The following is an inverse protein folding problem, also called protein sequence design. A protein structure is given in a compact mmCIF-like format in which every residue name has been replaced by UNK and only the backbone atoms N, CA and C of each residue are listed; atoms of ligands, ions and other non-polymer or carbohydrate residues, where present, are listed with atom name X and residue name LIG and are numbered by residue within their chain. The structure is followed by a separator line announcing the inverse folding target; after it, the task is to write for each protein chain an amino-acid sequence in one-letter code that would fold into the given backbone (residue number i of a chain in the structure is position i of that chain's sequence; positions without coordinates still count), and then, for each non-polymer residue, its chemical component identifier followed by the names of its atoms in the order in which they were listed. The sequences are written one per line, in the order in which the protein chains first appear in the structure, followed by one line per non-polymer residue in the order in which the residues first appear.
data_IF_206157517722
#
_entry.id   IF_206157517722
#
_cell.length_a   1.000
_cell.length_b   1.000
_cell.length_c   1.000
_cell.angle_alpha   90.00
_cell.angle_beta   90.00
_cell.angle_gamma   90.00
#
_symmetry.space_group_name_H-M   'P 1'
#
loop_
_entity.id
_entity.type
_entity.pdbx_description
1 polymer ?
#
# COMPACT_ATOMS: atom_id res chain seq x y z
N UNK A 1 -22.41 -37.64 -37.08
CA UNK A 1 -22.56 -36.34 -37.14
C UNK A 1 -22.89 -35.83 -35.71
N UNK A 2 -22.04 -35.59 -35.19
CA UNK A 2 -22.01 -34.54 -33.53
C UNK A 2 -21.95 -33.70 -33.03
N UNK A 3 -22.43 -32.75 -32.89
CA UNK A 3 -22.20 -31.58 -31.89
C UNK A 3 -20.96 -31.33 -31.00
N UNK A 4 -20.55 -30.00 -31.04
CA UNK A 4 -20.19 -29.21 -29.82
C UNK A 4 -20.22 -27.29 -30.16
N UNK A 5 -20.94 -26.92 -29.93
CA UNK A 5 -20.46 -25.37 -30.02
C UNK A 5 -19.51 -25.07 -29.22
N UNK A 6 -18.61 -24.49 -29.01
CA UNK A 6 -17.50 -23.86 -28.15
C UNK A 6 -18.53 -22.83 -27.39
N UNK A 7 -18.04 -23.11 -26.02
CA UNK A 7 -18.57 -22.33 -24.95
C UNK A 7 -17.46 -21.29 -24.52
N UNK A 8 -17.68 -19.94 -25.01
CA UNK A 8 -16.27 -18.91 -25.03
C UNK A 8 -16.61 -18.56 -23.62
N UNK A 9 -15.77 -18.54 -23.19
CA UNK A 9 -15.61 -17.79 -21.74
C UNK A 9 -15.17 -16.89 -21.48
N UNK A 10 -15.80 -15.81 -21.13
CA UNK A 10 -15.53 -14.19 -20.97
C UNK A 10 -14.14 -14.55 -19.81
N UNK A 11 -13.50 -13.36 -20.38
CA UNK A 11 -12.09 -13.28 -19.97
C UNK A 11 -11.79 -11.71 -19.38
N UNK A 12 -12.62 -10.91 -18.64
CA UNK A 12 -12.97 -9.49 -19.69
C UNK A 12 -13.03 -8.79 -18.42
N UNK A 13 -11.88 -9.58 -17.01
CA UNK A 13 -11.52 -8.54 -15.83
C UNK A 13 -10.30 -7.54 -16.35
N UNK A 14 -10.13 -6.85 -17.24
CA UNK A 14 -9.43 -5.60 -17.61
C UNK A 14 -9.11 -5.33 -16.82
N UNK A 15 -6.98 -5.11 -16.33
CA UNK A 15 -6.54 -3.98 -15.41
C UNK A 15 -7.30 -2.78 -15.40
N UNK A 16 -8.23 -2.29 -14.25
CA UNK A 16 -8.42 -0.91 -13.63
C UNK A 16 -6.89 -0.18 -13.82
N UNK A 17 -6.98 0.46 -14.18
CA UNK A 17 -6.03 1.12 -14.66
C UNK A 17 -5.92 2.06 -13.04
N UNK A 18 -4.82 1.80 -12.45
CA UNK A 18 -5.17 2.30 -10.85
C UNK A 18 -4.56 3.86 -11.19
N UNK A 19 -5.06 5.41 -10.70
CA UNK A 19 -4.85 6.06 -10.90
C UNK A 19 -3.79 6.52 -10.45
N UNK A 20 -2.90 7.25 -11.13
CA UNK A 20 -1.19 7.69 -10.82
C UNK A 20 -1.77 8.76 -9.70
N UNK A 21 -1.02 8.66 -8.28
CA UNK A 21 -1.12 9.98 -7.79
C UNK A 21 -0.10 10.42 -7.22
N UNK A 22 -0.06 11.65 -8.18
CA UNK A 22 1.88 12.04 -8.30
C UNK A 22 2.09 12.59 -6.66
N UNK A 23 1.05 13.08 -5.87
CA UNK A 23 1.48 13.78 -4.49
C UNK A 23 0.61 13.63 -3.77
N UNK A 24 1.06 13.25 -2.25
CA UNK A 24 0.20 13.43 -1.48
C UNK A 24 -0.52 14.57 -1.07
N UNK A 25 -2.39 13.84 -1.25
CA UNK A 25 -3.01 15.14 -0.64
C UNK A 25 -2.72 16.51 0.40
N UNK A 26 -2.00 15.75 1.46
CA UNK A 26 -1.43 16.49 2.75
C UNK A 26 -0.26 17.66 2.68
N UNK A 27 -0.42 18.97 1.80
CA UNK A 27 0.78 19.98 1.34
C UNK A 27 2.06 19.66 2.71
N UNK A 28 1.77 19.28 3.99
CA UNK A 28 2.53 19.29 4.58
C UNK A 28 3.45 17.82 4.39
N UNK A 29 3.47 17.06 3.78
CA UNK A 29 4.03 15.91 2.44
C UNK A 29 4.50 16.54 1.55
N UNK A 30 4.57 17.60 1.02
CA UNK A 30 4.91 17.79 -0.24
C UNK A 30 6.63 17.73 -0.05
N UNK A 31 7.29 16.85 -1.56
CA UNK A 31 8.88 17.03 -1.55
C UNK A 31 8.76 15.71 -0.50
N UNK A 32 7.71 14.53 -0.11
CA UNK A 32 7.91 13.49 0.62
C UNK A 32 8.93 12.44 -0.91
N UNK A 33 9.80 11.99 -0.07
CA UNK A 33 10.92 10.94 -1.20
C UNK A 33 10.03 10.00 -1.52
N UNK A 34 8.56 9.77 -0.80
CA UNK A 34 7.90 8.45 -1.53
C UNK A 34 7.39 8.60 -2.57
N UNK A 35 6.80 9.72 -3.02
CA UNK A 35 5.71 10.41 -3.86
C UNK A 35 5.85 10.00 -5.04
N UNK A 36 4.51 9.16 -5.61
CA UNK A 36 4.76 8.19 -6.65
C UNK A 36 5.37 6.96 -6.78
N UNK A 37 5.60 6.25 -5.66
CA UNK A 37 5.69 5.22 -5.37
C UNK A 37 4.68 4.15 -5.02
N UNK A 38 3.49 4.28 -4.56
CA UNK A 38 2.34 3.46 -4.38
C UNK A 38 2.55 2.26 -5.53
N UNK A 39 1.86 1.13 -4.99
CA UNK A 39 1.74 0.49 -3.35
C UNK A 39 2.52 0.12 -2.69
N UNK A 40 4.11 0.31 -3.14
CA UNK A 40 5.26 -0.04 -1.88
C UNK A 40 4.91 0.37 -0.69
N UNK A 41 4.27 0.78 -0.25
CA UNK A 41 4.12 1.72 1.33
C UNK A 41 2.71 0.76 1.96
N UNK A 42 1.79 0.06 0.78
CA UNK A 42 0.66 -0.38 1.37
C UNK A 42 0.98 -1.59 2.31
N UNK A 43 0.12 -1.76 3.34
CA UNK A 43 0.09 -2.61 4.33
C UNK A 43 -0.57 -4.24 3.57
N UNK A 44 -1.39 -3.73 2.63
CA UNK A 44 -1.61 -5.52 2.13
C UNK A 44 -1.90 -4.91 0.39
N UNK A 45 -1.16 -6.06 -0.46
CA UNK A 45 -1.15 -6.28 -1.56
C UNK A 45 -1.85 -7.39 -2.16
N UNK A 46 -3.20 -7.70 -3.32
CA UNK A 46 -3.49 -9.02 -3.68
C UNK A 46 -2.09 -10.18 -3.78
N UNK A 47 -2.66 -11.29 -3.91
CA UNK A 47 -1.62 -12.32 -4.12
C UNK A 47 0.01 -12.04 -3.56
N UNK A 48 -0.16 -11.18 -2.79
CA UNK A 48 1.59 -11.15 -2.03
C UNK A 48 1.86 -11.91 -1.27
N UNK A 49 3.31 -12.27 -1.54
CA UNK A 49 3.43 -13.69 -0.45
C UNK A 49 4.16 -12.70 0.88
N UNK A 50 4.06 -13.52 1.96
CA UNK A 50 4.64 -12.79 3.10
C UNK A 50 6.25 -12.29 3.07
N UNK A 51 6.84 -13.12 2.46
CA UNK A 51 8.22 -12.68 2.59
C UNK A 51 8.33 -11.64 1.57
N UNK A 52 8.04 -11.74 0.47
CA UNK A 52 7.80 -10.34 -0.40
C UNK A 52 7.21 -9.12 0.16
N UNK A 53 6.14 -9.49 0.85
CA UNK A 53 5.61 -8.15 1.77
C UNK A 53 6.61 -7.87 2.87
N UNK A 54 7.21 -8.58 3.45
CA UNK A 54 8.27 -8.31 4.56
C UNK A 54 9.34 -7.37 3.82
N UNK A 55 9.86 -8.07 2.70
CA UNK A 55 11.21 -7.07 1.95
C UNK A 55 10.75 -5.68 1.48
N UNK A 56 9.18 -5.89 0.52
CA UNK A 56 8.65 -4.50 0.80
C UNK A 56 8.36 -3.50 1.98
N UNK A 57 8.21 -4.04 2.59
CA UNK A 57 7.27 -3.02 3.92
C UNK A 57 9.32 -2.80 4.44
N UNK A 58 10.08 -3.80 4.44
CA UNK A 58 11.95 -3.30 5.10
C UNK A 58 12.07 -2.07 4.03
N UNK A 59 11.78 -2.25 2.64
CA UNK A 59 12.53 -1.51 1.63
C UNK A 59 11.57 -0.15 2.08
N UNK A 60 10.33 -0.24 2.30
CA UNK A 60 9.63 1.42 2.09
C UNK A 60 10.06 2.13 3.66
N UNK A 61 10.60 1.24 4.50
CA UNK A 61 10.36 1.83 6.03
C UNK A 61 12.28 2.52 6.13
N UNK A 62 13.43 1.70 5.24
CA UNK A 62 14.45 2.47 4.98
C UNK A 62 14.54 3.62 3.64
N UNK A 63 13.61 3.88 3.18
CA UNK A 63 12.93 4.57 2.32
C UNK A 63 12.63 6.01 3.38
N UNK A 64 11.91 5.44 3.98
CA UNK A 64 11.59 6.65 5.02
C UNK A 64 12.50 7.00 6.12
N UNK A 65 13.20 6.20 6.57
CA UNK A 65 14.37 6.77 7.72
C UNK A 65 14.82 8.26 6.84
N UNK A 66 15.06 8.07 5.76
CA UNK A 66 15.80 9.28 5.10
C UNK A 66 15.03 10.74 4.54
N UNK A 67 13.58 10.93 4.86
CA UNK A 67 12.87 11.69 3.95
C UNK A 67 12.98 12.84 5.32
N UNK A 68 12.73 13.95 4.83
CA UNK A 68 12.72 15.26 5.44
C UNK A 68 11.51 15.54 5.99
N UNK A 69 10.41 15.36 5.39
CA UNK A 69 8.82 15.34 5.82
C UNK A 69 8.22 14.43 6.94
N UNK A 70 9.56 13.16 7.41
CA UNK A 70 9.18 11.90 8.41
C UNK A 70 8.52 12.52 9.34
N UNK A 71 8.42 13.71 10.03
CA UNK A 71 7.96 14.10 11.23
C UNK A 71 6.69 14.16 10.60
N UNK A 72 6.38 15.22 10.20
CA UNK A 72 5.11 15.58 9.64
C UNK A 72 4.23 14.26 9.34
N UNK A 73 5.15 13.10 8.53
CA UNK A 73 3.96 12.29 7.79
C UNK A 73 3.37 10.74 9.12
N UNK A 74 3.92 11.11 10.71
CA UNK A 74 3.81 10.36 11.08
C UNK A 74 2.17 11.12 11.94
N UNK A 75 2.22 12.33 11.58
CA UNK A 75 1.50 13.03 11.95
C UNK A 75 -0.07 12.86 11.54
N UNK A 76 0.12 13.07 10.32
CA UNK A 76 -0.93 12.93 9.21
C UNK A 76 -1.31 11.42 9.32
N UNK A 77 -0.50 10.47 9.47
CA UNK A 77 -0.85 9.11 9.35
C UNK A 77 -2.44 9.27 10.70
N UNK A 78 -1.84 9.78 11.90
CA UNK A 78 -2.53 9.52 12.92
C UNK A 78 -3.83 10.27 12.53
N UNK A 79 -4.04 11.45 12.26
CA UNK A 79 -5.38 12.70 11.48
C UNK A 79 -5.56 11.85 10.79
N UNK A 80 -5.49 11.09 9.60
CA UNK A 80 -6.29 10.33 8.59
C UNK A 80 -6.45 9.14 8.84
N UNK A 81 -6.18 8.51 10.00
CA UNK A 81 -6.40 6.57 10.09
C UNK A 81 -5.89 6.35 9.13
N UNK A 82 -4.37 6.39 8.45
CA UNK A 82 -4.03 5.79 7.51
C UNK A 82 -3.41 4.60 7.67
N UNK A 83 -3.64 4.01 6.85
CA UNK A 83 -2.40 2.21 6.81
C UNK A 83 -1.50 2.37 5.99
N UNK A 84 -0.67 0.89 6.19
CA UNK A 84 0.46 1.20 5.53
C UNK A 84 1.82 1.68 6.36
N UNK A 85 3.36 1.95 5.93
CA UNK A 85 4.16 2.69 6.10
C UNK A 85 4.26 3.95 5.86
N UNK A 86 4.18 4.77 6.99
CA UNK A 86 4.09 6.27 6.99
C UNK A 86 5.18 6.64 8.11
N UNK A 87 6.02 7.62 7.80
CA UNK A 87 7.47 7.79 8.43
C UNK A 87 8.13 7.24 8.58
N UNK A 88 8.06 5.79 7.96
CA UNK A 88 8.58 4.77 8.87
C UNK A 88 8.64 4.14 9.60
N UNK A 89 7.58 4.03 10.17
CA UNK A 89 6.45 3.07 11.01
C UNK A 89 5.26 2.28 10.19
N UNK A 90 5.15 1.36 10.43
CA UNK A 90 3.61 0.82 10.09
C UNK A 90 2.41 1.26 10.96
N UNK A 91 1.35 1.73 10.28
CA UNK A 91 0.54 1.88 10.81
C UNK A 91 -1.16 0.86 10.08
N UNK A 92 -1.62 0.70 11.05
CA UNK A 92 -2.68 -0.35 10.89
C UNK A 92 -2.43 -1.66 10.87
N UNK A 93 -3.54 -2.86 10.96
CA UNK A 93 -3.42 -4.08 11.17
C UNK A 93 -2.91 -5.28 10.20
N UNK A 94 -1.45 -5.50 10.25
CA UNK A 94 -1.29 -7.03 8.85
C UNK A 94 -1.77 -7.94 10.53
N UNK A 95 -3.61 -8.41 10.40
CA UNK A 95 -4.23 -9.37 11.01
C UNK A 95 -3.37 -9.61 11.97
N UNK A 96 -2.95 -8.61 13.00
CA UNK A 96 -3.10 -8.94 15.10
C UNK A 96 -4.55 -8.34 14.99
N UNK A 97 -4.97 -9.22 15.82
CA UNK A 97 -5.71 -8.33 17.20
C UNK A 97 -5.56 -7.63 18.09
N UNK A 98 -6.00 -6.56 18.39
CA UNK A 98 -5.54 -5.67 19.66
C UNK A 98 -5.42 -6.76 20.81
N UNK A 99 -4.48 -7.43 21.44
CA UNK A 99 -4.39 -7.76 23.09
C UNK A 99 -5.36 -6.46 23.82
N UNK A 100 -6.23 -7.03 23.69
CA UNK A 100 -7.23 -6.32 25.24
C UNK A 100 -6.48 -6.48 26.18
N UNK A 101 -5.67 -5.62 26.60
CA UNK A 101 -5.01 -6.05 28.13
C UNK A 101 -6.40 -6.09 29.24
N UNK A 102 -6.58 -7.30 29.66
CA UNK A 102 -6.83 -7.56 30.96
C UNK A 102 -6.29 -7.21 32.11
#
# INVERSE_FOLDING_TARGET
MATQTVKRRSRDGLPVPVPEIPALADPRLHGARCAGMAPTFDVWIPNESDDDRRDRLAYAQHLCSRCTVRVACRQAATEHDASGIWGGVLHGDAGRPKREAA
#
